data_IF_129661373659
#
_entry.id   IF_129661373659
#
_cell.length_a   1.000
_cell.length_b   1.000
_cell.length_c   1.000
_cell.angle_alpha   90.00
_cell.angle_beta   90.00
_cell.angle_gamma   90.00
#
_symmetry.space_group_name_H-M   'P 1'
#
loop_
_entity.id
_entity.type
_entity.pdbx_description
1 polymer ?
#
# COMPACT_ATOMS: atom_id res chain seq x y z
N UNK A 1 -5.57 -12.01 -18.09
CA UNK A 1 -4.16 -10.69 -17.59
C UNK A 1 -4.05 -10.83 -17.08
N UNK A 2 -2.80 -11.44 -16.13
CA UNK A 2 -2.59 -11.34 -14.68
C UNK A 2 -2.11 -9.82 -14.49
N UNK A 3 -2.57 -9.03 -13.76
CA UNK A 3 -1.71 -7.60 -13.48
C UNK A 3 -0.34 -8.31 -12.64
N UNK A 4 0.74 -8.23 -12.96
CA UNK A 4 1.72 -8.34 -11.73
C UNK A 4 1.82 -7.24 -10.85
N UNK A 5 1.85 -7.66 -10.05
CA UNK A 5 1.91 -6.59 -8.63
C UNK A 5 3.17 -5.79 -9.12
N UNK A 6 3.37 -4.41 -8.90
CA UNK A 6 4.03 -3.46 -9.31
C UNK A 6 5.40 -3.88 -8.64
N UNK A 7 6.30 -4.44 -9.28
CA UNK A 7 8.06 -5.01 -9.04
C UNK A 7 8.18 -4.00 -8.31
N UNK A 8 8.69 -4.69 -7.08
CA UNK A 8 9.78 -3.28 -5.99
C UNK A 8 11.61 -3.16 -6.89
N UNK A 9 11.22 -3.90 -7.74
CA UNK A 9 12.57 -4.21 -8.77
C UNK A 9 12.89 -2.56 -9.42
N UNK A 10 12.37 -2.05 -9.82
CA UNK A 10 12.68 -0.50 -10.44
C UNK A 10 13.18 0.40 -9.56
N UNK A 11 12.56 0.23 -8.21
CA UNK A 11 11.95 1.22 -6.49
C UNK A 11 14.06 0.70 -5.83
N UNK A 12 14.03 -0.58 -6.18
CA UNK A 12 15.14 -1.18 -5.08
C UNK A 12 15.99 -0.46 -6.30
N UNK A 13 15.94 -0.93 -7.41
CA UNK A 13 17.25 -0.79 -8.54
C UNK A 13 17.73 1.25 -8.40
N UNK A 14 16.63 1.80 -8.25
CA UNK A 14 17.11 3.04 -8.26
C UNK A 14 17.99 3.49 -7.31
N UNK A 15 17.39 2.97 -5.56
CA UNK A 15 17.79 2.73 -4.83
C UNK A 15 19.59 2.67 -4.26
N UNK A 16 19.32 1.20 -5.12
CA UNK A 16 21.17 0.81 -4.97
C UNK A 16 22.18 1.80 -6.02
N UNK A 17 21.26 2.17 -7.28
CA UNK A 17 22.20 3.23 -8.06
C UNK A 17 22.47 4.74 -7.28
N UNK A 18 21.25 5.27 -6.67
CA UNK A 18 21.49 6.35 -5.60
C UNK A 18 22.37 6.59 -4.38
N UNK A 19 22.44 5.11 -3.62
CA UNK A 19 23.25 4.63 -2.19
C UNK A 19 24.61 4.67 -3.39
N UNK A 20 24.88 3.88 -4.81
CA UNK A 20 26.10 3.81 -5.04
C UNK A 20 27.07 5.06 -5.94
N UNK A 21 26.26 6.02 -6.51
CA UNK A 21 26.47 7.16 -6.98
C UNK A 21 26.78 7.97 -5.83
N UNK A 22 26.34 7.78 -4.85
CA UNK A 22 26.38 8.66 -3.21
C UNK A 22 27.52 7.91 -2.78
N UNK A 23 27.79 7.12 -2.72
CA UNK A 23 29.02 6.11 -1.84
C UNK A 23 30.31 6.99 -2.96
N UNK A 24 30.41 6.85 -4.33
CA UNK A 24 31.14 7.45 -5.17
C UNK A 24 31.38 9.07 -4.98
N UNK A 25 30.67 9.76 -4.51
CA UNK A 25 30.57 11.21 -4.21
C UNK A 25 31.63 11.60 -2.71
N UNK A 26 31.56 10.61 -2.11
CA UNK A 26 31.86 10.73 -0.58
C UNK A 26 33.57 10.26 -0.71
N UNK A 27 33.69 8.61 -1.66
CA UNK A 27 34.94 8.60 -1.82
C UNK A 27 36.25 8.97 -2.90
N UNK A 28 35.30 9.51 -3.98
CA UNK A 28 36.26 10.68 -4.18
C UNK A 28 37.02 11.81 -3.70
N UNK A 29 36.20 12.80 -3.19
CA UNK A 29 37.00 13.85 -2.51
C UNK A 29 37.59 13.26 -0.97
N UNK A 30 37.51 12.44 -0.31
CA UNK A 30 38.15 11.64 0.49
C UNK A 30 39.38 10.99 -0.03
N UNK A 31 39.54 10.47 -1.29
CA UNK A 31 40.71 9.79 -2.16
C UNK A 31 41.94 11.46 -2.05
N UNK A 32 40.89 12.66 -2.46
CA UNK A 32 41.80 13.82 -2.35
C UNK A 32 42.15 14.73 -1.39
N UNK A 33 41.40 14.32 -0.31
CA UNK A 33 41.60 14.73 1.12
C UNK A 33 43.32 14.87 1.32
N UNK A 34 43.51 13.73 0.73
CA UNK A 34 45.50 13.81 1.18
C UNK A 34 46.18 14.60 1.33
N UNK A 35 45.67 15.90 0.05
CA UNK A 35 46.29 17.24 0.04
C UNK A 35 45.31 17.99 0.84
N UNK A 36 46.04 18.72 1.94
CA UNK A 36 45.19 19.54 3.27
C UNK A 36 45.31 20.54 2.63
N UNK A 37 44.32 21.16 1.28
CA UNK A 37 43.56 22.64 1.53
C UNK A 37 42.39 22.51 2.07
N UNK A 38 42.02 23.90 2.90
CA UNK A 38 40.87 24.77 3.49
C UNK A 38 39.52 24.21 2.61
N UNK A 39 39.77 23.97 0.63
CA UNK A 39 38.18 24.10 0.16
C UNK A 39 38.15 22.73 -0.38
N UNK A 40 39.28 21.48 -0.14
CA UNK A 40 39.24 20.14 0.01
C UNK A 40 38.32 19.78 1.09
N UNK A 41 38.41 20.53 1.83
CA UNK A 41 37.56 20.08 3.25
C UNK A 41 35.96 20.03 3.51
N UNK A 42 35.69 21.46 2.81
CA UNK A 42 34.41 22.04 2.54
C UNK A 42 33.86 21.32 1.22
N UNK A 43 34.14 20.40 0.62
CA UNK A 43 33.82 19.50 -0.19
C UNK A 43 33.71 18.32 0.13
N UNK A 44 34.38 17.86 1.03
CA UNK A 44 34.07 16.38 1.73
C UNK A 44 32.89 16.64 2.42
N UNK A 45 32.54 17.50 3.50
CA UNK A 45 31.60 17.47 4.31
C UNK A 45 30.40 17.76 3.40
N UNK A 46 30.29 18.55 2.02
CA UNK A 46 29.32 18.83 0.99
C UNK A 46 29.21 17.38 0.73
N UNK A 47 29.84 16.70 0.69
CA UNK A 47 29.59 15.34 0.22
C UNK A 47 29.11 14.24 0.92
N UNK A 48 29.74 14.75 2.35
CA UNK A 48 29.13 13.52 3.55
C UNK A 48 27.39 14.01 3.97
N UNK A 49 27.14 15.15 3.71
CA UNK A 49 26.42 15.79 3.99
C UNK A 49 25.21 15.26 3.24
N UNK A 50 25.46 15.65 1.15
CA UNK A 50 24.54 15.05 0.45
C UNK A 50 24.27 12.82 0.57
N UNK A 51 25.48 12.56 0.51
CA UNK A 51 25.61 11.41 1.10
C UNK A 51 24.37 10.77 2.25
N UNK A 52 24.40 11.71 3.11
CA UNK A 52 23.66 11.31 4.06
C UNK A 52 22.09 11.39 3.76
N UNK A 53 21.95 12.72 2.78
CA UNK A 53 20.48 12.99 1.94
C UNK A 53 19.88 11.96 1.35
N UNK A 54 21.00 11.04 0.50
CA UNK A 54 20.41 10.45 -0.29
C UNK A 54 19.96 9.23 0.10
N UNK A 55 20.35 8.67 1.53
CA UNK A 55 20.26 7.80 2.22
C UNK A 55 19.28 7.51 3.07
N UNK A 56 18.67 8.85 3.59
CA UNK A 56 17.80 9.06 4.18
C UNK A 56 16.31 9.87 3.93
N UNK A 57 16.50 10.01 2.21
CA UNK A 57 15.70 10.43 1.69
C UNK A 57 14.63 9.28 0.83
N UNK A 58 15.00 8.17 0.37
CA UNK A 58 14.30 7.30 0.12
C UNK A 58 13.33 6.77 1.38
N UNK A 59 13.85 6.57 2.63
CA UNK A 59 13.35 6.48 3.97
C UNK A 59 12.06 7.01 4.43
N UNK A 60 12.62 8.35 4.21
CA UNK A 60 11.07 9.30 3.97
C UNK A 60 9.92 9.22 3.48
N UNK A 61 10.33 9.09 1.98
CA UNK A 61 9.21 8.87 0.75
C UNK A 61 8.66 7.69 1.15
N UNK A 62 9.27 6.43 1.32
CA UNK A 62 8.63 5.36 1.72
C UNK A 62 7.87 4.86 3.03
N UNK A 63 8.15 5.84 4.53
CA UNK A 63 7.55 5.90 5.26
C UNK A 63 6.32 6.69 4.99
N UNK A 64 6.43 8.20 4.70
CA UNK A 64 5.30 9.19 3.78
C UNK A 64 4.21 8.14 3.11
N UNK A 65 4.58 7.36 2.14
CA UNK A 65 3.81 6.72 1.28
C UNK A 65 3.01 5.21 2.82
N UNK A 66 3.62 4.94 3.16
CA UNK A 66 3.16 3.69 4.06
C UNK A 66 2.55 4.31 5.53
N UNK A 67 2.50 5.71 5.51
CA UNK A 67 1.87 6.35 6.91
C UNK A 67 0.61 6.44 5.86
N UNK A 68 0.31 7.24 4.72
CA UNK A 68 -0.58 7.67 3.86
C UNK A 68 -1.61 6.61 3.48
N UNK A 69 -1.28 5.20 3.51
CA UNK A 69 -1.92 4.22 3.54
C UNK A 69 -2.40 3.82 4.28
N UNK A 70 -1.58 3.70 5.50
CA UNK A 70 -2.28 3.05 7.18
C UNK A 70 -3.56 4.23 7.32
N UNK A 71 -3.61 5.55 7.10
CA UNK A 71 -4.13 6.60 7.97
C UNK A 71 -5.66 6.39 6.79
N UNK A 72 -5.22 6.04 5.53
CA UNK A 72 -6.63 6.05 5.11
C UNK A 72 -7.54 4.88 5.21
N UNK A 73 -6.31 3.57 5.67
CA UNK A 73 -7.01 2.54 5.98
C UNK A 73 -7.93 2.16 7.73
N UNK A 74 -7.13 3.05 8.56
CA UNK A 74 -7.72 3.09 9.72
C UNK A 74 -8.73 4.25 9.81
N UNK A 75 -8.80 5.17 9.34
CA UNK A 75 -9.81 5.99 8.54
C UNK A 75 -11.14 5.46 8.47
N UNK A 76 -11.48 4.05 7.01
CA UNK A 76 -12.10 3.43 6.91
C UNK A 76 -12.35 2.96 8.26
N UNK A 77 -11.84 2.41 8.92
CA UNK A 77 -12.07 1.62 9.94
C UNK A 77 -12.75 1.75 11.33
N UNK A 78 -12.54 2.91 11.14
CA UNK A 78 -13.30 3.84 12.41
C UNK A 78 -14.49 4.37 12.18
N UNK A 79 -14.39 4.56 10.56
CA UNK A 79 -15.77 5.20 10.04
C UNK A 79 -16.87 3.97 10.04
N UNK A 80 -16.70 2.86 10.15
CA UNK A 80 -17.21 1.81 10.14
C UNK A 80 -17.22 1.09 11.88
N UNK A 81 -16.91 1.86 12.37
CA UNK A 81 -16.23 1.01 13.91
C UNK A 81 -17.89 0.92 14.13
N UNK A 82 -17.90 -0.38 15.19
CA UNK A 82 -19.42 -0.87 15.53
C UNK A 82 -20.64 -1.14 14.10
N UNK A 83 -20.54 -1.03 13.25
CA UNK A 83 -20.93 -1.77 11.84
C UNK A 83 -20.74 -3.14 11.66
N UNK A 84 -21.91 -3.87 11.57
CA UNK A 84 -21.79 -5.28 11.05
C UNK A 84 -20.78 -5.59 10.06
N UNK A 85 -19.80 -6.80 10.38
CA UNK A 85 -18.71 -7.49 9.33
C UNK A 85 -18.59 -7.34 7.52
N UNK A 86 -20.25 -7.61 7.30
CA UNK A 86 -20.58 -7.19 6.16
C UNK A 86 -20.31 -5.80 5.17
N UNK A 87 -21.09 -4.61 6.47
CA UNK A 87 -20.93 -3.19 5.80
C UNK A 87 -19.14 -3.12 6.10
N UNK A 88 -18.74 -3.35 7.02
CA UNK A 88 -17.14 -3.24 7.17
C UNK A 88 -16.34 -3.81 5.95
N UNK A 89 -16.80 -4.80 5.48
CA UNK A 89 -16.03 -5.70 4.29
C UNK A 89 -16.19 -5.57 3.51
N UNK A 90 -17.46 -4.82 3.08
CA UNK A 90 -17.68 -4.40 1.38
C UNK A 90 -16.82 -2.63 1.46
N UNK A 91 -16.92 -1.92 2.92
CA UNK A 91 -16.33 -0.68 2.81
C UNK A 91 -14.62 -0.64 2.29
N UNK A 92 -13.90 -2.13 2.63
CA UNK A 92 -12.39 -2.23 2.14
C UNK A 92 -12.74 -2.46 1.23
N UNK A 93 -13.51 -3.51 0.10
CA UNK A 93 -13.49 -4.19 -0.84
C UNK A 93 -13.75 -2.82 -1.84
N UNK A 94 -14.95 -1.97 -1.75
CA UNK A 94 -14.77 -0.74 -2.35
C UNK A 94 -13.59 0.13 -2.66
N UNK A 95 -13.24 0.55 -1.02
CA UNK A 95 -11.72 0.80 -1.32
C UNK A 95 -10.40 0.17 -1.99
N UNK A 96 -10.43 -1.02 -2.13
CA UNK A 96 -9.73 -2.14 -3.07
C UNK A 96 -10.40 -1.58 -4.21
N UNK A 97 -10.88 -1.59 -4.57
CA UNK A 97 -11.56 -1.51 -6.43
C UNK A 97 -11.08 0.08 -6.73
N UNK A 98 -11.16 1.01 -5.33
CA UNK A 98 -11.06 2.62 -6.26
C UNK A 98 -9.27 3.01 -5.97
N UNK A 99 -8.44 2.04 -4.92
CA UNK A 99 -7.28 2.12 -5.24
C UNK A 99 -6.53 1.06 -6.32
N UNK A 100 -7.01 0.59 -6.78
CA UNK A 100 -6.45 -0.48 -7.57
C UNK A 100 -6.60 -0.13 -8.88
N UNK A 101 -7.47 1.36 -9.66
CA UNK A 101 -7.73 1.73 -10.95
C UNK A 101 -8.89 0.35 -11.49
N UNK A 102 -9.67 -0.24 -10.93
CA UNK A 102 -10.77 -0.71 -11.35
C UNK A 102 -10.70 -2.27 -12.54
N UNK A 103 -10.34 -3.53 -11.89
CA UNK A 103 -11.10 -4.35 -12.41
C UNK A 103 -12.37 -4.81 -11.66
N UNK A 104 -13.37 -5.00 -12.23
CA UNK A 104 -14.50 -5.45 -11.32
C UNK A 104 -14.66 -6.79 -10.70
N UNK A 105 -13.48 -7.42 -10.88
CA UNK A 105 -12.81 -8.66 -10.54
C UNK A 105 -11.78 -8.52 -9.96
N UNK A 106 -11.54 -9.04 -8.50
CA UNK A 106 -10.18 -9.27 -8.33
C UNK A 106 -10.26 -10.64 -6.80
N UNK A 107 -9.08 -10.89 -6.42
CA UNK A 107 -8.83 -12.17 -5.87
C UNK A 107 -8.84 -11.53 -4.37
N UNK A 108 -9.73 -11.88 -3.62
CA UNK A 108 -9.87 -12.05 -2.10
C UNK A 108 -8.49 -11.80 -1.62
N UNK A 109 -7.29 -12.46 -1.88
CA UNK A 109 -6.33 -12.76 -1.51
C UNK A 109 -5.44 -11.58 -1.50
N UNK A 110 -5.70 -11.20 -2.76
CA UNK A 110 -4.99 -9.50 -3.51
C UNK A 110 -5.70 -8.68 -2.39
N UNK A 111 -6.90 -8.21 -1.99
CA UNK A 111 -7.67 -7.57 -1.11
C UNK A 111 -7.11 -7.65 0.02
N UNK A 112 -6.87 -8.96 0.95
CA UNK A 112 -6.97 -9.00 2.01
C UNK A 112 -5.69 -8.87 2.74
N UNK A 113 -4.25 -9.38 1.76
CA UNK A 113 -3.36 -8.71 1.45
C UNK A 113 -2.83 -7.27 1.57
N UNK A 114 -3.67 -6.78 0.48
CA UNK A 114 -3.34 -5.30 1.01
C UNK A 114 -3.79 -4.71 1.91
N UNK A 115 -4.70 -4.80 2.74
CA UNK A 115 -5.45 -4.35 4.02
C UNK A 115 -4.51 -5.21 5.50
N UNK A 116 -4.42 -6.79 5.19
CA UNK A 116 -3.46 -6.59 6.07
C UNK A 116 -1.99 -6.40 6.18
N UNK A 117 -1.47 -5.54 5.69
CA UNK A 117 -0.37 -4.30 5.20
C UNK A 117 -0.24 -3.57 6.42
N UNK A 118 -1.05 -2.95 6.98
CA UNK A 118 -1.92 -2.22 8.48
C UNK A 118 -2.12 -3.13 9.66
N UNK A 119 -2.12 -4.27 9.91
CA UNK A 119 -2.31 -4.66 10.98
C UNK A 119 -3.96 -4.73 11.28
N UNK A 120 -4.43 -4.27 10.32
CA UNK A 120 -6.42 -4.03 10.93
C UNK A 120 -6.84 -4.80 10.99
N UNK A 121 -6.35 -5.90 9.78
CA UNK A 121 -7.45 -7.04 9.87
C UNK A 121 -6.89 -8.19 11.13
N UNK A 122 -7.36 -8.79 12.20
CA UNK A 122 -7.06 -9.66 12.83
C UNK A 122 -7.66 -10.97 13.07
N UNK A 123 -9.00 -11.32 11.64
CA UNK A 123 -9.57 -12.19 11.83
C UNK A 123 -10.13 -12.89 10.38
N UNK A 124 -9.71 -13.62 10.00
CA UNK A 124 -9.71 -13.72 8.14
C UNK A 124 -11.47 -14.73 7.84
N UNK A 125 -11.29 -15.66 9.10
CA UNK A 125 -13.03 -16.22 9.48
C UNK A 125 -13.86 -15.53 9.42
N UNK A 126 -13.85 -14.11 10.13
CA UNK A 126 -14.16 -13.46 10.12
C UNK A 126 -15.13 -12.82 9.41
N UNK A 127 -14.17 -12.58 8.10
CA UNK A 127 -14.11 -11.79 7.41
C UNK A 127 -14.58 -12.97 5.51
N UNK A 128 -14.42 -14.18 5.88
CA UNK A 128 -15.21 -14.99 4.84
C UNK A 128 -16.69 -15.13 5.33
N UNK A 129 -17.06 -15.05 6.61
CA UNK A 129 -18.04 -15.43 6.87
C UNK A 129 -18.99 -14.17 6.33
N UNK A 130 -18.72 -13.47 6.62
CA UNK A 130 -18.99 -11.88 6.09
C UNK A 130 -19.46 -11.81 4.50
N UNK A 131 -18.40 -12.83 3.75
CA UNK A 131 -18.42 -12.85 2.21
C UNK A 131 -19.23 -13.54 1.91
N UNK A 132 -19.66 -14.55 2.24
CA UNK A 132 -20.47 -15.58 2.50
C UNK A 132 -22.28 -14.68 2.17
N UNK A 133 -22.49 -13.86 3.55
CA UNK A 133 -23.29 -13.14 3.16
C UNK A 133 -23.93 -12.22 2.19
N UNK A 134 -22.39 -11.47 1.63
CA UNK A 134 -22.07 -10.85 0.54
C UNK A 134 -23.01 -11.61 -0.52
N UNK A 135 -22.36 -12.61 -0.72
CA UNK A 135 -23.09 -13.35 -1.80
C UNK A 135 -24.31 -13.96 -1.81
N UNK A 136 -24.76 -14.15 -0.92
CA UNK A 136 -26.08 -14.42 -0.73
C UNK A 136 -26.94 -13.50 -0.68
N UNK A 137 -26.58 -12.44 -0.35
CA UNK A 137 -27.69 -11.45 -0.71
C UNK A 137 -27.49 -10.30 -2.23
N UNK A 138 -26.42 -11.08 -3.57
CA UNK A 138 -26.71 -10.85 -4.71
C UNK A 138 -25.42 -9.68 -4.53
N UNK A 139 -24.88 -8.98 -3.61
CA UNK A 139 -23.92 -7.60 -3.64
C UNK A 139 -22.59 -8.65 -3.83
N UNK A 140 -22.07 -9.39 -4.13
CA UNK A 140 -20.98 -10.06 -4.97
C UNK A 140 -21.46 -11.25 -5.68
N UNK A 141 -20.61 -11.63 -6.64
CA UNK A 141 -20.14 -13.23 -7.16
C UNK A 141 -19.21 -13.33 -6.76
N UNK A 142 -18.82 -14.35 -6.24
CA UNK A 142 -17.76 -15.41 -6.03
C UNK A 142 -17.46 -16.46 -6.88
N UNK A 143 -16.61 -16.20 -7.92
CA UNK A 143 -15.70 -17.65 -8.14
C UNK A 143 -15.04 -18.19 -7.35
N UNK A 144 -15.26 -19.51 -7.84
CA UNK A 144 -14.18 -20.78 -7.09
C UNK A 144 -13.25 -21.20 -7.79
N UNK A 145 -12.36 -21.04 -8.29
CA UNK A 145 -11.50 -21.43 -9.51
C UNK A 145 -10.71 -22.69 -8.53
N UNK A 146 -9.94 -23.40 -9.65
CA UNK A 146 -9.54 -25.10 -8.48
C UNK A 146 -8.03 -24.68 -8.07
N UNK A 147 -7.63 -23.40 -8.05
CA UNK A 147 -6.00 -22.80 -7.69
C UNK A 147 -6.33 -22.11 -5.86
N UNK A 148 -7.81 -22.44 -5.84
CA UNK A 148 -7.95 -22.09 -4.36
C UNK A 148 -8.62 -20.58 -4.09
N UNK A 149 -8.29 -19.53 -5.20
CA UNK A 149 -8.22 -18.85 -4.99
C UNK A 149 -9.61 -18.41 -4.73
N UNK A 150 -10.09 -17.60 -4.32
CA UNK A 150 -11.61 -16.59 -4.07
C UNK A 150 -11.71 -15.36 -5.09
N UNK A 151 -12.39 -15.38 -6.27
CA UNK A 151 -12.50 -13.81 -7.46
C UNK A 151 -13.51 -13.63 -6.93
N UNK A 152 -13.64 -12.38 -6.52
CA UNK A 152 -14.33 -11.32 -6.14
C UNK A 152 -15.02 -10.35 -7.06
N UNK A 153 -16.35 -10.52 -8.09
CA UNK A 153 -16.74 -9.61 -8.58
C UNK A 153 -17.91 -8.60 -7.76
N UNK A 154 -17.65 -7.13 -7.76
CA UNK A 154 -18.41 -6.38 -7.88
C UNK A 154 -19.53 -6.20 -8.33
N UNK A 155 -20.63 -6.31 -8.42
CA UNK A 155 -21.96 -6.16 -8.73
C UNK A 155 -22.75 -4.54 -8.52
N UNK A 156 -23.29 -4.06 -9.57
CA UNK A 156 -24.15 -2.90 -9.28
C UNK A 156 -25.30 -2.66 -8.26
N UNK A 157 -25.56 -3.75 -7.26
CA UNK A 157 -26.13 -3.73 -6.20
C UNK A 157 -25.47 -3.58 -5.14
N UNK A 158 -24.26 -4.08 -5.15
CA UNK A 158 -22.92 -3.59 -4.04
C UNK A 158 -22.64 -2.14 -3.90
N UNK A 159 -22.88 -1.36 -5.09
CA UNK A 159 -21.95 -0.18 -5.11
C UNK A 159 -23.62 0.78 -4.47
N UNK A 160 -24.87 0.42 -4.71
CA UNK A 160 -26.13 1.07 -4.19
C UNK A 160 -26.04 0.74 -2.61
N UNK A 161 -26.32 -0.08 -2.34
CA UNK A 161 -26.15 -0.79 -0.83
C UNK A 161 -25.09 -0.24 0.08
N UNK A 162 -23.86 0.10 -0.53
CA UNK A 162 -22.56 0.98 -0.12
C UNK A 162 -22.71 2.26 0.20
N UNK A 163 -23.80 3.21 -1.41
CA UNK A 163 -24.06 4.53 -0.95
C UNK A 163 -24.96 4.71 0.06
N UNK A 164 -26.14 3.78 0.38
CA UNK A 164 -27.43 3.64 1.41
C UNK A 164 -26.40 3.60 2.96
N UNK A 165 -25.69 2.78 2.39
CA UNK A 165 -25.23 2.38 4.43
C UNK A 165 -23.91 3.74 4.33
N UNK A 166 -23.43 4.41 3.39
CA UNK A 166 -22.60 5.69 3.46
C UNK A 166 -23.56 6.95 3.97
N UNK A 167 -24.68 6.80 3.67
CA UNK A 167 -25.74 8.03 3.99
C UNK A 167 -26.06 7.76 5.62
N UNK A 168 -26.47 6.81 5.48
CA UNK A 168 -26.64 6.65 7.02
C UNK A 168 -25.51 6.66 8.14
N UNK A 169 -24.26 6.62 7.97
CA UNK A 169 -23.03 6.75 8.86
C UNK A 169 -23.24 8.26 8.87
N UNK A 170 -23.57 8.88 8.34
CA UNK A 170 -23.25 10.30 8.22
C UNK A 170 -24.41 11.85 8.96
N UNK A 171 -24.99 10.73 9.22
CA UNK A 171 -26.39 11.34 9.99
C UNK A 171 -26.23 10.93 11.45
#
# INVERSE_FOLDING_TARGET
>A
MTATAPSLYPVVRAYFMITLMSLGLVLVPLYFWQRSDMTTEVWVYLSLGLAAGALTFPRLILTIGTTRHNYFLERIDHLYDGQPATIRLAAFLDAYYQAKRRPTSFTFADCFLWVNKSKLIADVDYYLNALDELEQSGSVVVDRPADGNLVITLTKQFHRRLRLARQATRQ
#
